data_IF_431422027718
#
_entry.id   IF_431422027718
#
_cell.length_a   1.000
_cell.length_b   1.000
_cell.length_c   1.000
_cell.angle_alpha   90.00
_cell.angle_beta   90.00
_cell.angle_gamma   90.00
#
_symmetry.space_group_name_H-M   'P 1'
#
loop_
_entity.id
_entity.type
_entity.pdbx_description
1 polymer ?
#
# COMPACT_ATOMS: atom_id res chain seq x y z
N UNK A 1 -6.01 -21.15 -7.59
CA UNK A 1 -5.96 -20.17 -6.24
C UNK A 1 -7.61 -20.14 -6.05
N UNK A 2 -8.07 -20.09 -4.56
CA UNK A 2 -9.66 -19.73 -4.85
C UNK A 2 -9.51 -18.36 -4.36
N UNK A 3 -10.54 -17.79 -4.61
CA UNK A 3 -10.70 -16.60 -4.61
C UNK A 3 -10.26 -15.93 -3.16
N UNK A 4 -11.08 -16.36 -1.98
CA UNK A 4 -10.59 -15.99 -0.33
C UNK A 4 -9.22 -16.27 -0.30
N UNK A 5 -8.62 -17.18 -1.14
CA UNK A 5 -6.85 -17.66 -0.94
C UNK A 5 -6.36 -16.18 -1.93
N UNK A 6 -6.70 -15.68 -2.91
CA UNK A 6 -6.10 -14.29 -3.52
C UNK A 6 -6.07 -13.11 -2.85
N UNK A 7 -7.26 -12.58 -2.03
CA UNK A 7 -8.07 -11.64 -0.89
C UNK A 7 -6.76 -11.88 -0.17
N UNK A 8 -6.52 -13.13 0.79
CA UNK A 8 -5.89 -12.82 1.71
C UNK A 8 -4.26 -12.91 1.64
N UNK A 9 -3.73 -13.35 0.54
CA UNK A 9 -2.51 -12.77 0.24
C UNK A 9 -2.07 -11.51 -0.31
N UNK A 10 -3.22 -10.77 -0.94
CA UNK A 10 -3.38 -9.49 -1.60
C UNK A 10 -3.17 -8.48 -0.20
N UNK A 11 -3.96 -8.82 0.60
CA UNK A 11 -4.05 -8.08 2.05
C UNK A 11 -3.04 -8.22 2.79
N UNK A 12 -2.41 -9.68 2.76
CA UNK A 12 -0.58 -9.95 3.68
C UNK A 12 0.36 -9.16 2.82
N UNK A 13 0.09 -9.05 1.68
CA UNK A 13 0.96 -8.24 1.15
C UNK A 13 1.04 -6.40 1.31
N UNK A 14 -0.38 -6.12 1.33
CA UNK A 14 -0.53 -4.55 1.47
C UNK A 14 0.54 -4.17 3.15
N UNK A 15 -0.32 -5.29 3.98
CA UNK A 15 0.37 -4.94 5.61
C UNK A 15 2.10 -5.53 5.47
N UNK A 16 2.52 -6.37 4.83
CA UNK A 16 3.90 -6.30 4.71
C UNK A 16 4.16 -4.85 4.04
N UNK A 17 4.15 -4.65 2.98
CA UNK A 17 4.23 -2.83 2.28
C UNK A 17 4.24 -2.12 3.19
N UNK A 18 3.03 -2.03 4.02
CA UNK A 18 3.12 -0.66 5.01
C UNK A 18 4.32 -0.43 6.45
N UNK A 19 4.43 -2.12 7.01
CA UNK A 19 5.41 -2.20 7.54
C UNK A 19 6.81 -1.69 6.97
N UNK A 20 7.15 -2.19 5.85
CA UNK A 20 8.21 -2.34 5.18
C UNK A 20 8.48 -0.65 5.13
N UNK A 21 7.52 0.39 4.50
CA UNK A 21 7.65 1.71 4.26
C UNK A 21 7.47 2.33 5.40
N UNK A 22 6.83 1.94 6.54
CA UNK A 22 6.99 2.89 7.43
C UNK A 22 8.34 2.86 8.25
N UNK A 23 9.00 1.42 8.13
CA UNK A 23 10.56 1.32 9.22
C UNK A 23 11.22 2.16 8.58
N UNK A 24 11.06 2.16 6.71
CA UNK A 24 11.94 2.81 5.89
C UNK A 24 11.90 4.55 6.08
N UNK A 25 10.65 5.01 6.19
CA UNK A 25 10.23 6.26 6.33
C UNK A 25 11.34 6.71 7.36
N UNK A 26 10.94 6.49 8.58
CA UNK A 26 11.29 6.32 10.04
C UNK A 26 12.79 6.61 9.71
N UNK A 27 13.14 5.71 9.33
CA UNK A 27 15.00 5.55 8.97
C UNK A 27 15.94 6.65 8.41
N UNK A 28 14.72 6.75 6.44
CA UNK A 28 14.85 8.15 6.00
C UNK A 28 15.02 8.87 6.78
N UNK A 29 13.69 9.59 7.21
CA UNK A 29 13.80 10.75 8.09
C UNK A 29 14.87 11.40 9.03
N UNK A 30 14.92 10.29 10.24
CA UNK A 30 16.03 10.45 10.67
C UNK A 30 17.88 10.79 10.32
N UNK A 31 17.88 9.72 8.79
CA UNK A 31 19.09 10.13 8.36
C UNK A 31 19.43 11.11 7.61
N UNK A 32 18.51 11.79 7.15
CA UNK A 32 18.66 13.48 6.53
C UNK A 32 18.10 14.33 6.90
N UNK A 33 17.48 14.25 8.60
CA UNK A 33 17.07 15.70 9.69
C UNK A 33 18.10 16.43 9.29
N UNK A 34 19.44 16.19 9.73
CA UNK A 34 20.49 17.11 9.45
C UNK A 34 21.06 17.75 8.33
N UNK A 35 20.50 17.54 7.46
CA UNK A 35 20.84 17.82 5.71
C UNK A 35 19.81 18.66 5.54
N UNK A 36 18.25 18.52 5.72
CA UNK A 36 17.28 18.77 5.21
C UNK A 36 15.83 19.86 6.03
N UNK A 37 15.60 21.16 5.81
CA UNK A 37 14.10 21.66 6.15
C UNK A 37 13.35 20.48 6.25
N UNK A 38 12.35 20.64 7.81
CA UNK A 38 11.30 19.77 8.02
C UNK A 38 10.43 19.32 6.86
N UNK A 39 9.97 20.30 6.01
CA UNK A 39 9.40 20.71 4.64
C UNK A 39 9.93 19.21 3.93
N UNK A 40 11.21 19.69 3.72
CA UNK A 40 11.52 18.78 2.65
C UNK A 40 12.42 17.26 3.19
N UNK A 41 13.07 17.48 4.31
CA UNK A 41 12.46 15.64 4.80
C UNK A 41 11.22 15.05 5.06
N UNK A 42 10.21 15.97 5.16
CA UNK A 42 8.96 15.23 5.28
C UNK A 42 8.48 14.70 3.60
N UNK A 43 8.41 15.48 2.81
CA UNK A 43 8.47 15.01 1.24
C UNK A 43 9.38 14.43 0.66
N UNK A 44 10.80 13.62 1.41
CA UNK A 44 11.55 13.08 0.74
C UNK A 44 11.39 11.45 1.53
N UNK A 45 10.46 11.67 3.02
CA UNK A 45 9.76 10.60 3.70
C UNK A 45 8.95 10.23 2.97
N UNK A 46 7.73 10.59 2.66
CA UNK A 46 6.77 10.65 1.96
C UNK A 46 6.93 9.68 0.71
N UNK A 47 7.67 10.24 0.11
CA UNK A 47 8.20 9.48 -1.51
C UNK A 47 8.80 8.33 -1.08
N UNK A 48 9.52 8.11 -0.41
CA UNK A 48 10.56 6.89 0.10
C UNK A 48 9.57 6.08 0.21
N UNK A 49 8.91 6.06 1.39
CA UNK A 49 7.70 5.38 2.01
C UNK A 49 6.76 4.72 0.62
N UNK A 50 6.05 5.71 0.34
CA UNK A 50 5.59 5.35 -1.38
C UNK A 50 6.29 3.83 -2.12
N UNK A 51 7.55 4.54 -2.38
CA UNK A 51 8.29 3.92 -3.14
C UNK A 51 8.71 2.57 -2.60
N UNK A 52 8.81 2.19 -1.49
CA UNK A 52 9.30 0.79 -0.58
C UNK A 52 7.92 0.17 -0.55
N UNK A 53 6.70 0.93 -0.22
CA UNK A 53 5.31 0.02 -0.42
C UNK A 53 5.48 -0.50 -1.92
N UNK A 54 5.40 0.27 -2.58
CA UNK A 54 5.00 0.03 -4.02
C UNK A 54 6.20 -1.48 -4.44
N UNK A 55 7.04 -1.11 -4.42
CA UNK A 55 8.08 -2.06 -4.42
C UNK A 55 8.30 -3.50 -3.38
N UNK A 56 8.30 -3.55 -2.41
CA UNK A 56 8.00 -4.88 -1.52
C UNK A 56 6.34 -5.68 -1.77
N UNK A 57 5.04 -4.53 -2.18
CA UNK A 57 4.20 -5.25 -2.36
C UNK A 57 3.94 -5.71 -3.73
N UNK A 58 4.40 -5.01 -4.79
CA UNK A 58 4.87 -5.43 -5.99
C UNK A 58 5.50 -6.73 -6.36
N UNK A 59 6.81 -7.11 -5.67
CA UNK A 59 7.27 -8.32 -6.05
C UNK A 59 6.52 -9.10 -5.12
N UNK A 60 6.12 -9.29 -4.03
CA UNK A 60 5.38 -10.00 -3.44
C UNK A 60 3.65 -10.44 -4.20
N UNK A 61 3.08 -9.80 -5.06
CA UNK A 61 2.01 -9.89 -5.06
C UNK A 61 2.65 -10.65 -6.75
N UNK A 62 3.77 -10.00 -7.29
CA UNK A 62 4.12 -10.91 -8.66
C UNK A 62 3.98 -12.23 -8.42
N UNK A 63 5.12 -12.77 -7.49
CA UNK A 63 5.02 -14.06 -6.95
C UNK A 63 3.86 -14.88 -6.26
N UNK A 64 2.80 -14.19 -5.82
CA UNK A 64 1.82 -14.76 -4.89
C UNK A 64 0.60 -15.25 -6.27
N UNK A 65 0.86 -14.17 -7.39
CA UNK A 65 0.35 -14.08 -8.86
C UNK A 65 1.28 -14.70 -10.14
N UNK A 66 1.66 -15.07 -10.19
CA UNK A 66 2.97 -15.36 -11.46
C UNK A 66 2.02 -16.22 -12.48
N UNK A 67 0.76 -16.65 -12.55
CA UNK A 67 0.33 -17.25 -13.85
C UNK A 67 -0.60 -15.92 -14.31
N UNK A 68 -1.00 -14.94 -13.57
CA UNK A 68 -1.11 -13.59 -14.36
C UNK A 68 -0.01 -12.96 -15.31
N UNK A 69 0.96 -13.48 -15.14
CA UNK A 69 2.47 -12.88 -15.69
C UNK A 69 3.06 -13.93 -16.87
N UNK A 70 2.78 -15.29 -16.36
CA UNK A 70 3.88 -16.24 -17.36
C UNK A 70 3.07 -16.93 -17.38
N UNK A 71 3.10 -17.78 -18.74
CA UNK A 71 2.48 -19.02 -19.21
C UNK A 71 2.98 -20.20 -18.42
N UNK A 72 2.38 -21.28 -19.14
CA UNK A 72 2.48 -22.67 -17.87
C UNK A 72 4.05 -23.02 -18.97
N UNK A 73 4.54 -22.38 -19.58
CA UNK A 73 6.20 -22.73 -20.29
C UNK A 73 6.85 -22.11 -19.33
N UNK A 74 6.48 -20.95 -18.66
CA UNK A 74 7.21 -19.86 -18.36
C UNK A 74 7.84 -18.76 -19.14
N UNK A 75 6.81 -18.42 -20.21
CA UNK A 75 6.93 -16.92 -21.13
C UNK A 75 6.14 -16.75 -20.39
N UNK A 76 6.73 -15.07 -20.90
CA UNK A 76 5.95 -13.85 -20.39
C UNK A 76 4.63 -13.85 -21.22
N UNK A 77 3.36 -13.58 -20.60
CA UNK A 77 1.84 -13.71 -21.04
C UNK A 77 1.91 -12.38 -21.98
N UNK A 78 0.94 -12.14 -22.98
CA UNK A 78 0.99 -11.09 -23.52
C UNK A 78 0.85 -9.88 -22.86
N UNK A 79 1.28 -8.76 -23.14
CA UNK A 79 2.05 -7.65 -22.70
C UNK A 79 0.18 -7.10 -22.28
N UNK A 80 -0.01 -6.72 -23.71
CA UNK A 80 -1.62 -6.39 -22.97
C UNK A 80 -2.59 -7.14 -21.64
N UNK A 81 -2.38 -8.23 -21.75
CA UNK A 81 -3.37 -8.36 -20.50
C UNK A 81 -2.49 -8.27 -19.16
N UNK A 82 -0.79 -8.62 -19.55
CA UNK A 82 -0.21 -7.89 -18.32
C UNK A 82 -0.54 -6.45 -18.15
N UNK A 83 -0.71 -5.77 -18.90
CA UNK A 83 -0.67 -4.04 -18.72
C UNK A 83 -1.70 -3.86 -18.03
N UNK A 84 -2.85 -4.76 -18.68
CA UNK A 84 -4.47 -4.82 -17.83
C UNK A 84 -4.54 -4.90 -16.58
N UNK A 85 -3.97 -6.56 -15.68
CA UNK A 85 -3.64 -6.70 -14.76
C UNK A 85 -2.79 -5.22 -13.71
N UNK A 86 -1.75 -4.81 -14.38
CA UNK A 86 -1.23 -3.33 -13.69
C UNK A 86 -1.64 -2.53 -13.35
N UNK A 87 -2.81 -1.93 -14.51
CA UNK A 87 -3.33 -0.61 -14.48
C UNK A 87 -4.47 -1.07 -13.27
N UNK A 88 -5.51 -2.31 -13.37
CA UNK A 88 -6.52 -2.80 -12.18
C UNK A 88 -5.64 -2.78 -10.71
N UNK A 89 -4.40 -3.11 -11.06
CA UNK A 89 -3.63 -2.75 -9.59
C UNK A 89 -3.59 -1.42 -9.42
N UNK A 90 -3.14 -0.56 -9.56
CA UNK A 90 -2.58 0.44 -9.87
C UNK A 90 -3.84 1.33 -9.64
N UNK A 91 -5.11 1.18 -10.38
CA UNK A 91 -6.46 2.30 -10.20
C UNK A 91 -7.08 1.42 -8.47
N UNK A 92 -6.91 0.55 -8.49
CA UNK A 92 -6.94 -0.51 -6.68
C UNK A 92 -6.03 0.88 -6.22
N UNK A 93 -5.12 0.40 -5.60
CA UNK A 93 -4.19 0.87 -4.57
C UNK A 93 -3.92 2.47 -4.64
N UNK A 94 -4.03 2.96 -5.45
CA UNK A 94 -4.25 4.73 -5.03
C UNK A 94 -5.78 4.87 -5.17
N UNK A 95 -6.83 4.24 -5.03
CA UNK A 95 -8.12 4.52 -4.17
C UNK A 95 -7.57 4.59 -3.13
N UNK A 96 -7.63 3.25 -2.31
CA UNK A 96 -6.95 3.16 -0.95
C UNK A 96 -6.08 4.20 -0.78
N UNK A 97 -4.67 4.63 -1.25
CA UNK A 97 -3.57 5.18 -1.12
C UNK A 97 -4.68 6.85 -0.35
N UNK A 98 -5.47 7.52 -1.90
CA UNK A 98 -6.49 8.28 -1.24
C UNK A 98 -6.91 8.29 0.12
N UNK A 99 -7.65 7.89 0.38
CA UNK A 99 -8.63 6.95 1.93
C UNK A 99 -7.65 6.56 2.76
N UNK A 100 -5.93 6.92 2.52
CA UNK A 100 -4.70 6.25 3.56
C UNK A 100 -4.92 7.69 3.85
N UNK A 101 -4.50 8.73 3.04
CA UNK A 101 -3.75 9.83 2.99
C UNK A 101 -4.83 11.13 3.40
N UNK A 102 -6.24 10.32 3.54
CA UNK A 102 -7.35 11.53 4.02
C UNK A 102 -7.96 10.85 5.52
N UNK A 103 -7.89 9.87 5.95
CA UNK A 103 -8.75 9.55 6.85
C UNK A 103 -7.28 9.12 8.05
N UNK A 104 -6.25 9.16 8.15
CA UNK A 104 -5.03 9.15 9.03
C UNK A 104 -4.82 10.56 9.52
N UNK A 105 -4.63 11.63 8.32
CA UNK A 105 -4.55 12.39 9.21
C UNK A 105 -6.32 13.57 9.61
N UNK A 106 -6.90 13.20 9.28
CA UNK A 106 -7.98 13.23 9.78
C UNK A 106 -8.55 13.31 11.29
N UNK A 107 -8.01 11.89 11.69
CA UNK A 107 -8.44 11.25 13.12
C UNK A 107 -7.16 11.50 13.86
N UNK A 108 -5.91 11.22 13.17
CA UNK A 108 -4.51 11.85 13.99
C UNK A 108 -5.51 13.84 14.58
N UNK A 109 -5.54 14.43 13.82
CA UNK A 109 -5.83 16.02 14.38
C UNK A 109 -6.95 15.76 15.30
N UNK A 110 -8.17 14.86 14.66
CA UNK A 110 -9.20 15.05 15.98
C UNK A 110 -8.39 14.63 17.29
N UNK A 111 -7.57 13.37 17.39
CA UNK A 111 -7.28 12.66 18.67
C UNK A 111 -6.29 13.76 19.45
N UNK A 112 -5.09 14.57 18.61
CA UNK A 112 -4.39 15.71 19.39
C UNK A 112 -5.56 16.64 19.69
N UNK A 113 -6.61 16.85 19.54
CA UNK A 113 -7.88 18.11 19.60
C UNK A 113 -8.37 17.35 21.14
N UNK A 114 -8.13 16.06 21.18
CA UNK A 114 -8.24 15.39 22.63
C UNK A 114 -7.13 15.06 23.70
N UNK A 115 -5.97 15.89 23.39
CA UNK A 115 -4.89 15.95 24.27
C UNK A 115 -4.06 14.57 24.36
N UNK A 116 -4.29 13.41 24.05
CA UNK A 116 -3.35 12.49 23.24
C UNK A 116 -2.01 12.40 22.93
N UNK A 117 -1.32 12.08 23.98
CA UNK A 117 -0.21 11.92 23.61
C UNK A 117 0.16 11.91 21.61
N UNK A 118 1.48 12.59 21.45
CA UNK A 118 1.00 12.72 19.45
C UNK A 118 1.67 11.18 19.00
N UNK A 119 2.34 10.50 20.02
CA UNK A 119 2.58 9.16 19.49
C UNK A 119 1.24 8.12 19.28
N UNK A 120 0.96 8.36 20.54
CA UNK A 120 -0.26 7.44 20.58
C UNK A 120 -2.05 7.60 19.70
N UNK A 121 -1.58 8.93 19.53
CA UNK A 121 -2.71 9.48 18.38
C UNK A 121 -2.51 8.93 16.89
N UNK A 122 -1.41 9.07 16.85
CA UNK A 122 -0.42 9.03 15.58
C UNK A 122 -0.74 7.41 14.97
N UNK A 123 -0.72 6.37 15.85
CA UNK A 123 -0.80 4.80 16.34
C UNK A 123 -1.94 4.74 16.02
N UNK A 124 -2.98 4.85 16.73
CA UNK A 124 -4.70 4.61 16.70
C UNK A 124 -5.04 5.05 15.34
N UNK A 125 -4.38 6.38 14.78
CA UNK A 125 -4.80 7.38 13.26
C UNK A 125 -4.27 6.05 12.42
N UNK A 126 -3.09 5.63 12.57
CA UNK A 126 -2.50 4.47 11.30
C UNK A 126 -3.53 3.50 11.32
N UNK A 127 -3.89 2.82 12.64
CA UNK A 127 -4.23 1.51 13.13
C UNK A 127 -5.73 1.49 11.64
N UNK A 128 -5.98 2.35 12.70
CA UNK A 128 -7.67 2.96 11.85
C UNK A 128 -8.01 2.98 10.55
N UNK A 129 -6.95 3.85 9.57
CA UNK A 129 -6.54 4.09 8.34
C UNK A 129 -6.17 2.88 7.40
N UNK A 130 -4.94 2.07 8.11
CA UNK A 130 -4.83 0.76 7.43
C UNK A 130 -5.91 -0.29 7.52
N UNK A 131 -7.28 -0.63 8.14
CA UNK A 131 -8.22 -0.68 8.14
C UNK A 131 -8.94 -0.44 7.04
N UNK A 132 -9.40 0.76 7.20
CA UNK A 132 -10.04 1.02 5.98
C UNK A 132 -9.73 1.30 4.25
N UNK A 133 -7.85 1.41 4.59
CA UNK A 133 -7.36 1.12 2.94
C UNK A 133 -7.08 -0.09 2.40
N UNK A 134 -7.09 -1.59 3.74
CA UNK A 134 -7.46 -2.90 3.14
C UNK A 134 -9.02 -3.13 2.87
N UNK A 135 -9.81 -2.64 3.04
CA UNK A 135 -11.79 -2.44 3.12
C UNK A 135 -11.69 -2.04 1.41
N UNK A 136 -11.03 -0.70 1.43
CA UNK A 136 -11.30 0.03 -0.29
C UNK A 136 -10.80 -1.08 -0.74
N UNK A 137 -9.11 -1.23 -0.45
CA UNK A 137 -8.39 -1.97 -1.61
C UNK A 137 -9.17 -3.23 -2.04
N UNK A 138 -9.71 -4.08 -0.94
CA UNK A 138 -10.66 -5.08 -0.97
C UNK A 138 -11.45 -5.00 -1.89
N UNK A 139 -12.30 -3.78 -1.89
CA UNK A 139 -13.31 -3.62 -2.70
C UNK A 139 -13.45 -3.01 -4.11
N UNK A 140 -12.18 -2.56 -4.51
CA UNK A 140 -11.76 -2.47 -5.38
C UNK A 140 -11.22 -3.30 -6.12
N UNK A 141 -10.73 -3.86 -5.37
CA UNK A 141 -10.32 -5.45 -6.13
C UNK A 141 -11.41 -6.27 -6.76
N UNK A 142 -12.58 -5.90 -6.04
CA UNK A 142 -13.66 -7.10 -6.46
C UNK A 142 -14.46 -6.16 -7.73
N UNK A 143 -14.11 -4.42 -7.82
CA UNK A 143 -15.19 -3.45 -8.59
C UNK A 143 -14.07 -3.98 -10.11
N UNK A 144 -12.88 -3.84 -9.87
CA UNK A 144 -11.68 -4.01 -11.41
C UNK A 144 -11.71 -5.89 -11.68
N UNK A 145 -12.61 -6.43 -10.75
CA UNK A 145 -12.27 -7.69 -11.03
C UNK A 145 -10.77 -8.30 -11.21
N UNK A 146 -9.75 -8.12 -10.07
CA UNK A 146 -8.86 -8.17 -10.35
C UNK A 146 -8.29 -9.75 -10.28
N UNK A 147 -9.14 -10.26 -9.04
CA UNK A 147 -9.13 -11.71 -9.31
C UNK A 147 -9.79 -12.79 -9.67
N UNK A 148 -11.08 -12.34 -10.68
CA UNK A 148 -11.88 -13.16 -11.56
C UNK A 148 -10.79 -13.79 -12.74
N UNK A 149 -11.09 -15.36 -12.87
CA UNK A 149 -10.27 -15.65 -14.15
C UNK A 149 -11.08 -15.53 -15.39
N UNK A 150 -9.62 -14.54 -16.33
CA UNK A 150 -10.58 -14.76 -17.43
C UNK A 150 -10.72 -15.80 -18.50
#
# INVERSE_FOLDING_TARGET
>A
MSQLKAYLLFNRNILIGFVGAFLVGAVSSQVIARFTSPLVNSLISIVAELGVFLTIFGVLFYFDNKDKFVDEHGKRRESGKVKWVLLKLASTLSVAEIEYNTVKPAIHFWLLLQDYQPFIASTIASFIAIIGYLAVADSMAYFTRLFKKS
#
